data_IF_665623083712
#
_entry.id   IF_665623083712
#
_cell.length_a   1.000
_cell.length_b   1.000
_cell.length_c   1.000
_cell.angle_alpha   90.00
_cell.angle_beta   90.00
_cell.angle_gamma   90.00
#
_symmetry.space_group_name_H-M   'P 1'
#
loop_
_entity.id
_entity.type
_entity.pdbx_description
1 polymer ?
#
# COMPACT_ATOMS: atom_id res chain seq x y z
N UNK A 1 -9.18 -23.71 6.18
CA UNK A 1 -8.30 -23.34 6.79
C UNK A 1 -8.27 -24.42 7.49
N UNK A 2 -7.45 -24.31 9.03
CA UNK A 2 -7.76 -25.05 10.06
C UNK A 2 -8.89 -24.11 10.86
N UNK A 3 -9.56 -25.24 11.63
CA UNK A 3 -10.33 -24.47 12.98
C UNK A 3 -9.15 -23.80 14.10
N UNK A 4 -9.97 -22.40 14.65
CA UNK A 4 -8.81 -21.59 15.22
C UNK A 4 -7.81 -20.89 14.78
N UNK A 5 -7.43 -20.90 13.51
CA UNK A 5 -6.77 -20.20 12.72
C UNK A 5 -6.35 -18.80 13.14
N UNK A 6 -5.39 -18.34 13.63
CA UNK A 6 -5.18 -16.60 13.48
C UNK A 6 -4.36 -16.06 12.81
N UNK A 7 -5.26 -15.57 11.57
CA UNK A 7 -4.52 -14.56 10.50
C UNK A 7 -3.26 -13.21 11.34
N UNK A 8 -1.86 -14.12 10.53
CA UNK A 8 -0.95 -13.55 11.07
C UNK A 8 -0.61 -12.26 10.09
N UNK A 9 -1.08 -12.09 8.81
CA UNK A 9 -0.75 -11.24 7.72
C UNK A 9 0.82 -11.21 7.32
N UNK A 10 1.22 -12.22 7.01
CA UNK A 10 2.36 -12.37 6.90
C UNK A 10 2.39 -12.70 5.28
N UNK A 11 3.47 -12.60 4.34
CA UNK A 11 3.34 -12.87 3.07
C UNK A 11 3.50 -14.61 2.77
N UNK A 12 4.02 -15.19 3.61
CA UNK A 12 4.04 -16.82 3.81
C UNK A 12 2.63 -16.71 3.79
N UNK A 13 1.56 -16.45 4.42
CA UNK A 13 0.29 -17.26 4.47
C UNK A 13 -0.13 -17.48 2.72
N UNK A 14 0.54 -16.16 1.88
CA UNK A 14 -0.18 -16.26 0.55
C UNK A 14 0.47 -16.66 -0.79
N UNK A 15 2.28 -17.05 -0.04
CA UNK A 15 3.14 -17.93 -1.00
C UNK A 15 2.68 -19.41 -1.64
N UNK A 16 3.33 -19.92 -2.01
CA UNK A 16 2.97 -21.06 -2.63
C UNK A 16 2.58 -22.26 -1.67
N UNK A 17 3.41 -22.21 -0.69
CA UNK A 17 2.97 -23.16 0.48
C UNK A 17 2.24 -22.82 1.54
N UNK A 18 1.49 -21.18 1.43
CA UNK A 18 0.43 -20.73 2.45
C UNK A 18 -1.01 -21.07 2.63
N UNK A 19 -1.71 -21.10 3.21
CA UNK A 19 -3.13 -21.33 3.53
C UNK A 19 -3.86 -21.02 2.86
N UNK A 20 -3.32 -19.18 2.27
CA UNK A 20 -4.15 -18.32 1.39
C UNK A 20 -4.17 -18.33 -0.11
N UNK A 21 -2.31 -19.40 -0.56
CA UNK A 21 -2.21 -20.01 -1.61
C UNK A 21 -3.51 -20.04 -2.87
N UNK A 22 -4.24 -20.53 -2.53
CA UNK A 22 -5.13 -20.47 -4.10
C UNK A 22 -6.21 -19.95 -3.78
N UNK A 23 -6.33 -19.19 -2.85
CA UNK A 23 -7.25 -17.56 -3.28
C UNK A 23 -5.99 -16.80 -3.79
N UNK A 24 -4.87 -16.55 -3.28
CA UNK A 24 -4.28 -15.66 -4.20
C UNK A 24 -3.58 -16.14 -5.70
N UNK A 25 -3.61 -17.38 -5.78
CA UNK A 25 -3.79 -17.29 -7.48
C UNK A 25 -5.46 -17.18 -8.36
N UNK A 26 -6.46 -17.03 -8.05
CA UNK A 26 -7.24 -17.32 -7.52
C UNK A 26 -7.58 -15.65 -7.92
N UNK A 27 -7.37 -14.88 -7.25
CA UNK A 27 -7.24 -13.32 -7.10
C UNK A 27 -6.08 -12.63 -8.32
N UNK A 28 -5.20 -13.60 -8.67
CA UNK A 28 -4.29 -13.19 -10.01
C UNK A 28 -4.54 -13.08 -10.85
N UNK A 29 -5.99 -13.93 -11.06
CA UNK A 29 -6.05 -14.24 -12.81
C UNK A 29 -7.71 -13.55 -13.18
N UNK A 30 -8.15 -12.92 -11.47
CA UNK A 30 -9.62 -12.08 -12.04
C UNK A 30 -9.24 -11.06 -11.31
N UNK A 31 -8.99 -10.29 -10.46
CA UNK A 31 -9.04 -9.42 -9.62
C UNK A 31 -9.04 -7.76 -10.52
N UNK A 32 -7.95 -7.67 -11.70
CA UNK A 32 -8.05 -6.79 -12.51
C UNK A 32 -9.13 -6.75 -13.57
N UNK A 33 -10.19 -7.83 -13.75
CA UNK A 33 -11.35 -7.59 -14.43
C UNK A 33 -12.47 -6.69 -13.72
N UNK A 34 -12.10 -6.54 -12.34
CA UNK A 34 -13.14 -5.73 -11.62
C UNK A 34 -12.63 -4.28 -11.03
N UNK A 35 -11.10 -4.41 -11.84
CA UNK A 35 -10.64 -3.20 -11.43
C UNK A 35 -9.67 -3.48 -10.00
N UNK A 36 -9.66 -4.16 -9.23
CA UNK A 36 -8.50 -4.18 -8.26
C UNK A 36 -6.94 -4.69 -8.78
N UNK A 37 -6.46 -4.53 -7.98
CA UNK A 37 -4.59 -4.91 -7.86
C UNK A 37 -4.18 -4.97 -6.19
N UNK A 38 -3.19 -4.95 -6.89
CA UNK A 38 -2.44 -5.22 -5.26
C UNK A 38 -1.18 -4.34 -5.15
N UNK A 39 -1.21 -3.08 -4.11
CA UNK A 39 -0.15 -1.81 -4.93
C UNK A 39 1.19 -2.24 -3.48
N UNK A 40 1.35 -3.32 -3.15
CA UNK A 40 2.52 -3.60 -2.31
C UNK A 40 2.95 -5.34 -2.79
N UNK A 41 3.38 -5.59 -3.48
CA UNK A 41 4.08 -6.91 -4.26
C UNK A 41 6.07 -6.68 -3.56
N UNK A 42 6.44 -7.58 -4.01
CA UNK A 42 7.85 -8.15 -4.34
C UNK A 42 8.68 -7.37 -4.87
N UNK A 43 7.72 -5.80 -5.50
CA UNK A 43 8.46 -5.34 -6.57
C UNK A 43 9.59 -4.33 -6.16
N UNK A 44 11.17 -4.66 -6.60
CA UNK A 44 12.00 -3.68 -5.73
C UNK A 44 11.77 -1.79 -5.57
N UNK A 45 10.59 -1.55 -6.53
CA UNK A 45 10.20 -0.29 -6.60
C UNK A 45 9.79 0.18 -5.66
N UNK A 46 8.88 -0.51 -4.48
CA UNK A 46 8.42 -0.22 -3.48
C UNK A 46 8.99 -0.59 -2.19
N UNK A 47 9.16 0.54 -1.43
CA UNK A 47 9.93 0.27 -0.38
C UNK A 47 8.90 -0.08 0.93
N UNK A 48 8.44 -0.63 0.45
CA UNK A 48 7.29 -1.28 1.71
C UNK A 48 7.50 -2.50 1.57
N UNK A 49 7.32 -3.86 2.58
CA UNK A 49 7.20 -4.70 2.67
C UNK A 49 6.05 -5.61 1.73
N UNK A 50 6.30 -7.00 1.29
CA UNK A 50 4.71 -7.74 0.49
C UNK A 50 4.08 -7.33 0.96
N UNK A 51 2.50 -7.11 1.01
CA UNK A 51 1.30 -6.80 1.57
C UNK A 51 0.52 -7.85 0.85
N UNK A 52 0.75 -9.03 0.51
CA UNK A 52 0.09 -10.13 -0.62
C UNK A 52 -1.56 -10.14 -0.24
N UNK A 53 -1.65 -9.10 1.12
CA UNK A 53 -3.18 -9.39 1.56
C UNK A 53 -4.21 -7.67 1.26
N UNK A 54 -3.45 -7.12 0.83
CA UNK A 54 -3.58 -5.70 0.65
C UNK A 54 -3.99 -5.85 -0.89
N UNK A 55 -6.02 -5.27 -1.30
CA UNK A 55 -6.40 -4.95 -2.37
C UNK A 55 -6.48 -3.74 -2.76
N UNK A 56 -6.45 -3.04 -3.58
CA UNK A 56 -6.73 -1.73 -3.90
C UNK A 56 -7.76 -1.77 -4.77
N UNK A 57 -8.99 -1.28 -4.83
CA UNK A 57 -10.21 -0.73 -5.71
C UNK A 57 -9.64 0.77 -6.64
N UNK A 58 -9.09 0.20 -8.10
CA UNK A 58 -8.41 1.36 -8.57
C UNK A 58 -9.51 3.15 -8.91
N UNK A 59 -10.56 3.02 -9.08
CA UNK A 59 -10.98 3.58 -9.38
C UNK A 59 -11.46 4.62 -8.55
N UNK A 60 -11.41 4.01 -6.78
CA UNK A 60 -12.04 4.64 -6.06
C UNK A 60 -10.15 5.50 -5.22
N UNK A 61 -9.63 4.62 -5.21
CA UNK A 61 -7.81 4.87 -4.93
C UNK A 61 -7.42 6.00 -5.68
N UNK A 62 -7.52 6.10 -7.12
CA UNK A 62 -7.01 7.04 -8.01
C UNK A 62 -7.97 8.39 -7.85
N UNK A 63 -8.56 8.21 -7.13
CA UNK A 63 -9.96 9.73 -6.78
C UNK A 63 -9.18 10.81 -5.44
N UNK A 64 -8.66 9.66 -4.71
CA UNK A 64 -7.66 10.11 -3.44
C UNK A 64 -6.37 10.72 -3.71
N UNK A 65 -5.94 9.93 -4.50
CA UNK A 65 -4.22 10.36 -4.82
C UNK A 65 -3.84 11.50 -5.35
N UNK A 66 -4.56 12.39 -5.70
CA UNK A 66 -3.88 14.33 -5.74
C UNK A 66 -4.09 14.74 -4.38
N UNK A 67 -4.90 13.88 -3.54
CA UNK A 67 -4.54 14.25 -2.05
C UNK A 67 -4.02 14.05 -1.30
N UNK A 68 -3.05 12.98 -1.64
CA UNK A 68 -1.58 12.72 -1.23
C UNK A 68 -0.64 13.60 -1.27
N UNK A 69 -0.22 14.79 -0.66
CA UNK A 69 0.41 15.42 -1.55
C UNK A 69 1.31 15.98 0.24
N UNK A 70 2.56 15.82 0.02
CA UNK A 70 3.35 16.59 1.20
C UNK A 70 2.56 17.43 1.96
N UNK A 71 2.34 18.84 1.45
CA UNK A 71 1.94 19.75 2.23
C UNK A 71 0.37 19.40 2.94
N UNK A 72 -0.68 18.38 2.62
CA UNK A 72 -1.25 17.58 3.14
C UNK A 72 -1.09 16.67 4.61
N UNK A 73 -0.05 15.82 4.35
CA UNK A 73 0.82 14.86 5.19
C UNK A 73 1.23 15.56 5.92
N UNK A 74 1.95 16.51 5.95
CA UNK A 74 2.36 17.82 6.92
C UNK A 74 1.27 18.31 7.60
N UNK A 75 0.15 19.25 7.00
CA UNK A 75 -1.05 19.27 7.76
C UNK A 75 -1.42 18.08 9.14
N UNK A 76 -1.91 17.06 8.25
CA UNK A 76 -2.32 15.95 8.68
C UNK A 76 -1.64 15.39 9.64
N UNK A 77 0.07 15.66 10.12
CA UNK A 77 0.63 15.07 10.66
C UNK A 77 0.73 15.91 12.15
N UNK A 78 0.60 17.69 11.62
CA UNK A 78 0.20 18.47 12.75
C UNK A 78 -0.99 18.61 13.34
N UNK A 79 -2.09 17.66 12.74
CA UNK A 79 -3.53 17.80 13.10
C UNK A 79 -3.20 16.51 14.51
N UNK A 80 -2.94 16.03 14.11
CA UNK A 80 -2.91 14.47 14.64
C UNK A 80 -2.25 14.22 15.91
N UNK A 81 -3.21 13.73 16.97
CA UNK A 81 -2.41 13.54 18.16
C UNK A 81 -1.15 12.24 18.27
N UNK A 82 -0.31 12.41 17.79
CA UNK A 82 0.43 10.93 17.46
C UNK A 82 1.88 11.39 18.01
N UNK A 83 2.34 10.34 18.62
CA UNK A 83 3.76 10.48 19.41
C UNK A 83 4.84 10.88 18.01
N UNK A 84 5.84 11.28 18.43
CA UNK A 84 6.81 11.63 17.30
C UNK A 84 6.97 12.77 16.39
N UNK A 85 5.75 13.27 16.53
CA UNK A 85 5.66 14.18 15.48
C UNK A 85 6.63 15.18 15.18
N UNK A 86 7.69 16.03 15.92
CA UNK A 86 8.67 16.60 15.16
C UNK A 86 9.48 15.46 14.58
N UNK A 87 9.83 14.64 14.87
CA UNK A 87 10.56 13.51 13.83
C UNK A 87 10.11 13.56 12.83
N UNK A 88 8.92 12.94 12.79
CA UNK A 88 8.09 12.63 10.79
C UNK A 88 8.12 14.08 10.59
N UNK A 89 7.95 15.00 11.17
CA UNK A 89 7.79 17.01 10.31
C UNK A 89 9.51 17.19 9.63
N UNK A 90 10.39 16.39 10.90
CA UNK A 90 11.49 16.65 10.15
C UNK A 90 12.26 15.41 9.04
N UNK A 91 11.62 14.89 9.06
CA UNK A 91 12.06 14.10 7.89
C UNK A 91 10.57 13.06 6.98
N UNK A 92 9.70 14.37 6.61
CA UNK A 92 8.55 14.51 5.72
C UNK A 92 8.75 14.11 4.15
N UNK A 93 9.55 15.12 4.50
CA UNK A 93 10.25 15.05 2.56
C UNK A 93 11.03 13.80 2.14
N UNK A 94 11.75 12.88 3.41
CA UNK A 94 12.94 12.12 2.33
C UNK A 94 11.56 10.91 2.43
N UNK A 95 10.47 11.07 3.54
CA UNK A 95 9.69 9.66 3.58
C UNK A 95 8.53 9.94 2.41
N UNK A 96 8.14 11.20 2.16
CA UNK A 96 7.50 11.36 0.69
C UNK A 96 7.89 10.85 -0.41
N UNK A 97 9.59 11.21 -0.34
CA UNK A 97 9.99 10.58 -2.17
C UNK A 97 10.55 9.53 -2.00
N UNK A 98 10.59 8.62 -0.72
CA UNK A 98 11.26 7.02 -0.43
C UNK A 98 9.52 6.20 -0.89
N UNK A 99 8.51 6.53 0.31
CA UNK A 99 7.87 5.87 0.16
C UNK A 99 6.48 5.94 -0.88
N UNK A 100 6.47 7.41 -0.74
CA UNK A 100 4.89 8.03 -1.68
C UNK A 100 4.91 8.17 -3.06
N UNK A 101 5.95 8.82 -3.40
CA UNK A 101 6.30 9.17 -4.68
C UNK A 101 7.27 7.21 -5.15
N UNK A 102 6.78 6.96 -5.92
CA UNK A 102 7.56 5.63 -6.69
C UNK A 102 6.97 5.45 -7.88
N UNK A 103 8.46 5.20 -8.88
CA UNK A 103 8.52 5.47 -10.64
C UNK A 103 6.64 5.06 -11.13
N UNK A 104 6.48 3.95 -10.24
CA UNK A 104 4.73 3.45 -10.71
C UNK A 104 3.59 4.33 -10.64
N UNK A 105 3.50 5.51 -9.76
CA UNK A 105 2.56 6.38 -9.24
C UNK A 105 3.04 7.59 -9.49
N UNK A 106 4.46 7.79 -10.15
CA UNK A 106 4.89 9.33 -10.42
C UNK A 106 4.16 10.34 -11.57
N UNK A 107 3.83 8.88 -12.62
CA UNK A 107 2.81 10.16 -13.51
C UNK A 107 1.36 10.39 -13.11
N UNK A 108 0.95 9.25 -12.46
CA UNK A 108 -0.41 9.84 -11.81
C UNK A 108 -0.71 11.07 -10.54
N UNK A 109 0.80 11.09 -9.98
CA UNK A 109 1.09 11.87 -9.17
C UNK A 109 0.72 13.46 -9.21
N UNK A 110 1.31 13.47 -10.58
CA UNK A 110 2.48 14.96 -11.29
C UNK A 110 1.59 15.52 -12.21
N UNK A 111 0.75 14.45 -13.29
CA UNK A 111 -0.48 14.85 -14.19
C UNK A 111 -1.51 15.12 -13.90
N UNK A 112 -1.95 15.59 -12.31
CA UNK A 112 -3.34 15.57 -11.69
C UNK A 112 -3.63 17.03 -11.93
#
# INVERSE_FOLDING_TARGET
>A
MPENYELQLVAAEYDKDGIFHPLTQWLDQNMEKFGFYRPFTDDARVRVGSELWHISYRSEAEKFLPFVTRKNIEDLIRSSPIAGKYCLLNMVDELYDEYIINETNKDQLFNA
#
